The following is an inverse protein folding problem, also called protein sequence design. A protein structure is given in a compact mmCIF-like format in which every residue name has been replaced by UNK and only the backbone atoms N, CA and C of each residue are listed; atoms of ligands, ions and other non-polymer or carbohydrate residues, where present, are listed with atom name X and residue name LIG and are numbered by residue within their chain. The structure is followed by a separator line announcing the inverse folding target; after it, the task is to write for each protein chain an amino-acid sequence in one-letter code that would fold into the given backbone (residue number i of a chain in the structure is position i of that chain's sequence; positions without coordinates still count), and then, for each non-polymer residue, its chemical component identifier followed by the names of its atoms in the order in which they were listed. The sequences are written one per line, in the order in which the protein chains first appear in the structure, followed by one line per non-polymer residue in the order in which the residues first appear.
data_IF_160352980969
#
_entry.id   IF_160352980969
#
_cell.length_a   1.000
_cell.length_b   1.000
_cell.length_c   1.000
_cell.angle_alpha   90.00
_cell.angle_beta   90.00
_cell.angle_gamma   90.00
#
_symmetry.space_group_name_H-M   'P 1'
#
loop_
_entity.id
_entity.type
_entity.pdbx_description
1 polymer ?
#
# COMPACT_ATOMS: atom_id res chain seq x y z
N UNK A 1 8.63 -22.73 12.48
CA UNK A 1 7.87 -21.41 11.58
C UNK A 1 8.47 -21.63 9.99
N UNK A 2 7.90 -22.01 9.61
CA UNK A 2 8.56 -21.56 8.06
C UNK A 2 7.57 -20.53 7.53
N UNK A 3 8.02 -19.38 6.91
CA UNK A 3 7.81 -18.64 6.59
C UNK A 3 7.67 -18.49 4.60
N UNK A 4 6.50 -18.56 3.88
CA UNK A 4 6.60 -19.09 2.54
C UNK A 4 6.78 -17.74 1.49
N UNK A 5 7.44 -17.84 0.80
CA UNK A 5 6.74 -16.75 -0.13
C UNK A 5 6.30 -16.91 -1.39
N UNK A 6 5.57 -16.09 -1.95
CA UNK A 6 4.87 -16.71 -3.66
C UNK A 6 4.82 -15.66 -4.47
N UNK A 7 5.36 -15.84 -5.11
CA UNK A 7 4.49 -14.65 -6.32
C UNK A 7 3.24 -14.70 -6.48
N UNK A 8 2.36 -13.44 -6.81
CA UNK A 8 0.89 -13.52 -6.45
C UNK A 8 0.68 -12.37 -8.31
N UNK A 9 0.38 -13.64 -9.21
CA UNK A 9 -0.49 -12.13 -10.39
C UNK A 9 -1.67 -11.97 -10.14
N UNK A 10 -1.79 -10.99 -10.59
CA UNK A 10 -3.06 -10.48 -10.25
C UNK A 10 -3.73 -9.13 -11.44
N UNK A 11 -4.96 -9.21 -11.03
CA UNK A 11 -5.56 -8.22 -12.66
C UNK A 11 -5.90 -6.73 -12.03
N UNK A 12 -5.71 -5.77 -12.87
CA UNK A 12 -6.19 -4.86 -12.47
C UNK A 12 -6.07 -3.49 -13.62
N UNK A 13 -6.35 -1.96 -13.51
CA UNK A 13 -6.55 -0.88 -14.34
C UNK A 13 -4.72 -1.30 -15.37
N UNK A 14 -4.96 -1.58 -16.61
CA UNK A 14 -3.72 -1.53 -17.50
C UNK A 14 -3.24 -2.64 -17.52
N UNK A 15 -3.36 -4.01 -16.97
CA UNK A 15 -2.52 -5.02 -17.25
C UNK A 15 -2.61 -5.99 -15.99
N UNK A 16 -1.71 -7.05 -16.14
CA UNK A 16 -1.49 -7.44 -14.87
C UNK A 16 -0.29 -6.58 -14.03
N UNK A 17 -0.68 -7.24 -12.69
CA UNK A 17 0.32 -7.09 -11.58
C UNK A 17 1.02 -8.04 -10.88
N UNK A 18 2.30 -7.99 -10.41
CA UNK A 18 2.79 -9.12 -9.74
C UNK A 18 3.40 -8.52 -8.40
N UNK A 19 3.01 -9.14 -7.73
CA UNK A 19 3.10 -8.80 -6.21
C UNK A 19 3.93 -10.41 -5.79
N UNK A 20 4.23 -9.92 -4.21
CA UNK A 20 5.09 -11.56 -3.76
C UNK A 20 4.30 -11.42 -2.14
N UNK A 21 3.34 -12.43 -2.03
CA UNK A 21 2.84 -12.76 -0.88
C UNK A 21 3.55 -13.36 0.13
N UNK A 22 3.25 -13.27 1.07
CA UNK A 22 4.19 -13.56 2.23
C UNK A 22 3.40 -14.20 3.55
N UNK A 23 3.51 -15.58 3.93
CA UNK A 23 2.93 -16.09 5.21
C UNK A 23 3.52 -17.42 5.69
N UNK A 24 2.93 -17.66 7.26
CA UNK A 24 3.35 -18.86 7.95
C UNK A 24 2.55 -20.25 7.21
N UNK A 25 3.68 -21.24 6.81
CA UNK A 25 3.05 -22.18 6.25
C UNK A 25 2.07 -23.22 6.83
N UNK A 26 2.35 -23.65 8.22
CA UNK A 26 2.10 -23.87 8.73
C UNK A 26 0.76 -23.91 9.47
N UNK A 27 0.26 -22.45 9.27
CA UNK A 27 -1.06 -22.02 9.76
C UNK A 27 -2.28 -21.70 9.03
N UNK A 28 -2.98 -22.74 9.53
CA UNK A 28 -4.53 -22.94 8.33
C UNK A 28 -5.54 -22.59 8.72
N UNK A 29 -5.88 -22.01 9.64
CA UNK A 29 -6.54 -20.52 9.94
C UNK A 29 -6.18 -18.86 9.59
N UNK A 30 -7.63 -18.67 9.04
CA UNK A 30 -7.61 -17.27 8.77
C UNK A 30 -6.56 -16.28 9.25
N UNK A 31 -6.12 -15.10 9.12
CA UNK A 31 -5.19 -14.41 9.06
C UNK A 31 -5.40 -12.87 8.53
N UNK A 32 -4.78 -11.93 9.43
CA UNK A 32 -5.22 -10.86 9.14
C UNK A 32 -4.49 -10.56 7.85
N UNK A 33 -5.04 -9.65 6.93
CA UNK A 33 -3.94 -9.22 5.78
C UNK A 33 -3.55 -7.66 5.56
N UNK A 34 -2.02 -8.03 5.17
CA UNK A 34 -1.37 -6.62 5.33
C UNK A 34 -1.15 -6.34 3.40
N UNK A 35 -1.57 -5.14 2.96
CA UNK A 35 -0.96 -4.67 2.36
C UNK A 35 0.69 -3.95 2.30
N UNK A 36 1.69 -4.37 1.68
CA UNK A 36 2.77 -3.70 1.76
C UNK A 36 3.03 -2.52 0.56
N UNK A 37 2.82 -1.34 0.64
CA UNK A 37 2.92 -0.47 -0.78
C UNK A 37 4.78 -0.25 -1.02
N UNK A 38 4.98 -0.24 -2.14
CA UNK A 38 6.05 0.07 -2.77
C UNK A 38 6.66 1.89 -2.84
N UNK A 39 7.63 2.37 -2.39
CA UNK A 39 7.49 3.48 -2.84
C UNK A 39 8.16 3.85 -4.02
N UNK A 40 8.86 4.89 -4.79
CA UNK A 40 8.56 5.28 -5.92
C UNK A 40 9.33 4.54 -6.72
N UNK A 41 10.24 3.43 -6.32
CA UNK A 41 10.91 2.65 -7.18
C UNK A 41 10.03 1.30 -7.93
N UNK A 42 8.71 0.70 -7.08
CA UNK A 42 7.85 -0.15 -7.50
C UNK A 42 8.15 -0.87 -6.63
N UNK A 43 7.88 -2.68 -6.60
CA UNK A 43 7.72 -3.27 -5.68
C UNK A 43 9.10 -4.01 -5.92
N UNK A 44 9.64 -4.40 -4.56
CA UNK A 44 11.69 -4.86 -4.69
C UNK A 44 11.60 -5.89 -3.64
N UNK A 45 12.62 -6.54 -3.53
CA UNK A 45 12.82 -7.10 -2.47
C UNK A 45 12.89 -6.61 -1.42
N UNK A 46 13.25 -5.29 -0.98
CA UNK A 46 12.73 -5.10 0.34
C UNK A 46 11.26 -4.76 1.23
N UNK A 47 10.60 -4.48 0.18
CA UNK A 47 9.01 -4.86 0.15
C UNK A 47 8.50 -6.09 0.94
N UNK A 48 9.53 -7.27 -0.31
CA UNK A 48 9.23 -8.64 0.74
C UNK A 48 9.68 -8.92 1.44
N UNK A 49 10.86 -8.34 1.87
CA UNK A 49 11.27 -8.65 3.25
C UNK A 49 10.26 -7.86 4.31
N UNK A 50 9.36 -6.50 4.41
CA UNK A 50 8.90 -6.17 5.46
C UNK A 50 7.80 -7.14 4.95
N UNK A 51 7.05 -8.02 4.27
CA UNK A 51 6.29 -9.01 3.67
C UNK A 51 6.39 -10.14 4.40
N UNK A 52 7.65 -10.91 4.36
CA UNK A 52 8.06 -11.62 5.55
C UNK A 52 7.80 -11.25 6.99
N UNK A 53 8.79 -9.91 7.12
CA UNK A 53 8.65 -9.84 8.78
C UNK A 53 7.42 -9.18 9.27
N UNK A 54 5.85 -9.12 8.39
CA UNK A 54 4.73 -9.44 9.23
C UNK A 54 3.68 -10.78 9.08
N UNK A 55 4.42 -11.57 8.32
CA UNK A 55 4.32 -13.00 8.14
C UNK A 55 4.67 -13.64 9.76
N UNK A 56 5.80 -13.23 9.78
CA UNK A 56 6.45 -13.71 11.26
C UNK A 56 5.74 -13.25 12.26
N UNK A 57 4.89 -12.18 12.24
CA UNK A 57 4.19 -11.58 13.30
C UNK A 57 2.73 -11.83 13.16
N UNK A 58 2.85 -13.13 12.13
CA UNK A 58 0.86 -13.69 12.12
C UNK A 58 0.14 -13.71 11.18
N UNK A 59 0.84 -12.37 10.35
CA UNK A 59 -0.26 -11.58 8.86
C UNK A 59 0.15 -12.90 8.08
N UNK A 60 -0.94 -12.56 6.93
CA UNK A 60 -1.04 -12.65 5.31
C UNK A 60 -0.52 -10.81 5.19
N UNK A 61 0.75 -11.17 4.67
CA UNK A 61 1.24 -10.18 3.79
C UNK A 61 1.23 -9.91 2.02
N UNK A 62 0.94 -9.29 1.38
CA UNK A 62 1.67 -8.72 -0.16
C UNK A 62 2.59 -7.39 -0.68
N UNK A 63 3.36 -7.71 -0.45
CA UNK A 63 4.28 -6.81 -0.93
C UNK A 63 3.74 -6.08 -2.64
N UNK A 64 3.06 -5.37 -2.64
CA UNK A 64 2.31 -4.99 -3.39
C UNK A 64 2.93 -4.73 -4.99
N UNK A 65 2.31 -4.55 -6.24
CA UNK A 65 2.63 -3.83 -7.02
C UNK A 65 1.55 -2.99 -7.61
N UNK A 66 2.12 -1.93 -7.61
CA UNK A 66 0.84 -0.63 -8.39
C UNK A 66 1.27 0.13 -9.44
N UNK A 67 2.35 -0.25 -10.09
CA UNK A 67 2.60 0.10 -11.44
C UNK A 67 2.31 -1.23 -12.97
N UNK A 68 2.21 -1.88 -12.89
CA UNK A 68 2.37 -3.42 -13.47
C UNK A 68 3.60 -4.05 -13.69
N UNK A 69 2.90 -5.60 -13.88
CA UNK A 69 4.05 -6.49 -14.25
C UNK A 69 5.16 -6.12 -14.80
N UNK A 70 6.40 -6.42 -14.10
CA UNK A 70 7.49 -5.79 -14.70
C UNK A 70 7.95 -4.72 -14.83
N UNK A 71 6.96 -3.83 -14.30
CA UNK A 71 7.21 -2.11 -14.01
C UNK A 71 8.03 -2.05 -12.95
N UNK A 72 9.21 -1.76 -12.85
CA UNK A 72 10.16 -1.83 -11.70
C UNK A 72 11.44 -0.45 -12.03
N UNK A 73 11.19 0.29 -11.34
CA UNK A 73 12.91 1.46 -11.70
C UNK A 73 13.80 1.00 -10.88
N UNK A 74 15.23 1.37 -10.77
CA UNK A 74 16.05 1.20 -9.78
C UNK A 74 16.47 2.56 -8.96
N UNK A 75 16.84 2.93 -9.97
CA UNK A 75 17.43 4.66 -9.29
C UNK A 75 17.54 5.41 -10.83
N UNK A 76 17.72 6.82 -10.53
CA UNK A 76 18.10 7.61 -11.75
C UNK A 76 16.64 8.41 -12.10
N UNK A 77 16.90 8.94 -13.01
CA UNK A 77 15.89 9.31 -14.16
C UNK A 77 14.69 9.17 -14.48
N UNK A 78 14.42 7.39 -14.41
CA UNK A 78 13.29 6.52 -14.81
C UNK A 78 12.52 6.44 -13.01
N UNK A 79 13.20 6.76 -12.44
CA UNK A 79 12.25 6.22 -10.71
C UNK A 79 10.91 7.23 -10.69
N UNK A 80 10.75 8.35 -11.16
CA UNK A 80 9.88 9.17 -10.90
C UNK A 80 8.61 8.63 -12.40
N UNK A 81 8.58 7.83 -13.13
CA UNK A 81 8.23 7.69 -14.16
C UNK A 81 6.36 7.32 -13.92
N UNK A 82 6.71 6.21 -13.71
CA UNK A 82 5.52 5.55 -13.32
C UNK A 82 4.74 6.21 -11.87
N UNK A 83 5.22 7.21 -11.29
CA UNK A 83 4.84 7.54 -9.77
C UNK A 83 4.20 8.95 -10.67
N UNK A 84 4.78 9.62 -11.05
CA UNK A 84 4.05 10.36 -12.58
C UNK A 84 2.38 10.30 -13.00
N UNK A 85 2.88 9.05 -13.54
CA UNK A 85 1.58 8.71 -14.53
C UNK A 85 0.62 8.83 -13.62
N UNK A 86 0.64 7.67 -12.03
CA UNK A 86 -0.67 8.15 -11.10
C UNK A 86 -0.61 8.86 -10.28
N UNK A 87 -0.11 9.91 -10.50
CA UNK A 87 0.40 10.81 -9.21
C UNK A 87 -0.94 12.43 -10.63
N UNK A 88 -0.87 12.13 -11.79
CA UNK A 88 -1.28 12.58 -12.88
C UNK A 88 -2.78 12.03 -12.89
N UNK A 89 -3.06 10.85 -12.61
CA UNK A 89 -4.47 9.85 -12.71
C UNK A 89 -4.74 9.17 -11.27
N UNK A 90 -4.89 10.13 -10.33
CA UNK A 90 -5.50 9.31 -8.65
C UNK A 90 -6.53 8.63 -8.96
N UNK A 91 -7.53 8.52 -9.85
CA UNK A 91 -8.27 7.84 -10.00
C UNK A 91 -7.82 6.15 -10.27
N UNK A 92 -6.85 6.30 -11.58
CA UNK A 92 -6.43 5.33 -11.67
C UNK A 92 -5.38 4.34 -10.56
N UNK A 93 -4.83 5.16 -10.26
CA UNK A 93 -4.30 4.89 -8.80
C UNK A 93 -4.79 4.60 -7.37
N UNK A 94 -6.32 5.05 -7.26
CA UNK A 94 -7.13 4.34 -6.55
C UNK A 94 -7.46 2.51 -6.81
N UNK A 95 -7.99 2.87 -7.90
CA UNK A 95 -8.56 1.87 -8.98
C UNK A 95 -7.28 0.52 -8.77
N UNK A 96 -6.09 0.50 -8.76
CA UNK A 96 -4.63 -0.38 -8.86
C UNK A 96 -4.79 -0.74 -7.06
N UNK A 97 -4.85 0.23 -6.39
CA UNK A 97 -4.83 -0.17 -5.38
C UNK A 97 -6.05 -0.83 -4.58
N UNK A 98 -7.10 -0.73 -4.92
CA UNK A 98 -8.61 -1.23 -5.22
C UNK A 98 -8.44 -3.09 -5.79
N UNK A 99 -7.89 -2.94 -6.66
CA UNK A 99 -7.09 -3.94 -7.22
C UNK A 99 -6.25 -5.35 -6.21
N UNK A 100 -5.58 -4.37 -5.82
CA UNK A 100 -4.47 -4.99 -4.80
C UNK A 100 -4.80 -5.62 -3.39
N UNK A 101 -6.15 -4.74 -3.40
CA UNK A 101 -6.45 -5.42 -1.97
C UNK A 101 -7.67 -6.06 -2.13
N UNK A 102 -8.18 -6.15 -3.18
CA UNK A 102 -8.85 -7.82 -3.67
C UNK A 102 -8.12 -8.78 -3.74
N UNK A 103 -6.77 -8.54 -4.80
CA UNK A 103 -5.81 -9.89 -4.48
C UNK A 103 -5.64 -10.34 -2.98
N UNK A 104 -5.15 -9.74 -1.98
CA UNK A 104 -4.77 -9.98 -0.83
C UNK A 104 -6.29 -10.93 -0.19
N UNK A 105 -7.14 -9.83 -0.60
CA UNK A 105 -8.08 -10.22 0.25
C UNK A 105 -8.96 -11.63 -0.52
N UNK A 106 -8.57 -12.39 -1.48
CA UNK A 106 -8.86 -13.09 -2.06
C UNK A 106 -7.87 -14.64 -1.75
N UNK A 107 -7.18 -14.38 -1.09
CA UNK A 107 -6.33 -15.19 -0.89
C UNK A 107 -6.28 -16.21 0.09
N UNK A 108 -6.83 -17.54 -0.13
CA UNK A 108 -7.31 -18.60 0.78
C UNK A 108 -6.55 -18.38 2.65
N UNK A 109 -6.08 -17.54 2.82
CA UNK A 109 -5.50 -17.68 4.37
C UNK A 109 -5.64 -16.21 4.84
N UNK A 110 -6.46 -15.47 4.43
CA UNK A 110 -6.57 -14.23 4.66
C UNK A 110 -8.23 -14.00 5.39
N UNK A 111 -8.35 -13.18 6.34
CA UNK A 111 -9.84 -12.94 6.76
C UNK A 111 -10.02 -11.78 6.00
N UNK A 112 -11.25 -11.93 5.21
CA UNK A 112 -11.49 -10.97 4.26
C UNK A 112 -11.83 -9.35 5.29
N UNK A 113 -12.51 -9.91 6.59
CA UNK A 113 -12.89 -8.47 7.07
C UNK A 113 -12.31 -7.66 8.09
N UNK A 114 -10.48 -8.39 8.19
CA UNK A 114 -9.39 -7.88 8.83
C UNK A 114 -8.50 -7.77 7.59
N UNK A 115 -8.59 -6.88 6.96
CA UNK A 115 -7.60 -5.88 6.33
C UNK A 115 -6.72 -4.51 6.83
N UNK A 116 -5.68 -4.10 6.52
CA UNK A 116 -4.62 -3.00 6.65
C UNK A 116 -3.80 -2.50 5.70
N UNK A 117 -3.25 -1.80 5.75
CA UNK A 117 -2.24 -1.60 4.36
C UNK A 117 -0.85 -0.67 5.40
N UNK A 118 0.53 -1.07 4.99
CA UNK A 118 1.59 -0.19 5.06
C UNK A 118 2.00 0.65 3.92
N UNK A 119 2.70 1.30 4.17
CA UNK A 119 3.37 2.10 2.86
C UNK A 119 4.50 3.31 3.03
N UNK A 120 5.49 3.13 2.40
CA UNK A 120 6.67 4.48 2.34
C UNK A 120 6.69 4.84 1.32
N UNK A 121 7.19 6.36 1.44
CA UNK A 121 7.25 7.72 0.81
C UNK A 121 6.28 7.46 -0.38
N UNK A 122 6.52 7.42 -1.40
CA UNK A 122 4.55 7.06 -2.29
C UNK A 122 3.85 6.01 -1.62
N UNK A 123 4.36 4.57 -1.26
CA UNK A 123 3.69 3.95 -0.88
C UNK A 123 2.72 4.38 0.50
N UNK A 124 2.83 5.26 1.57
CA UNK A 124 2.52 5.78 2.27
C UNK A 124 1.52 6.99 2.03
N UNK A 125 1.50 7.30 0.92
CA UNK A 125 0.46 8.47 -0.01
C UNK A 125 -0.49 7.60 -0.08
N UNK A 126 0.00 6.16 -0.93
CA UNK A 126 -1.15 5.00 -1.24
C UNK A 126 -2.47 5.17 -0.02
N UNK A 127 -1.52 4.59 1.08
CA UNK A 127 -2.35 4.34 2.76
C UNK A 127 -2.72 5.07 2.58
N UNK A 128 -2.66 6.38 2.56
CA UNK A 128 -3.45 7.77 2.43
C UNK A 128 -4.84 7.39 1.62
N UNK A 129 -4.50 7.02 0.52
CA UNK A 129 -5.64 7.20 -0.75
C UNK A 129 -6.75 6.47 -0.46
N UNK A 130 -6.17 4.90 0.02
CA UNK A 130 -6.65 4.04 0.63
C UNK A 130 -8.15 4.57 1.33
N UNK A 131 -7.80 5.54 2.65
CA UNK A 131 -8.36 5.55 3.67
C UNK A 131 -9.33 6.63 2.94
N UNK A 132 -8.59 7.81 1.96
CA UNK A 132 -9.41 8.31 1.87
C UNK A 132 -10.87 8.43 1.05
N UNK A 133 -10.17 6.97 -0.42
CA UNK A 133 -11.28 6.55 -0.54
C UNK A 133 -12.68 5.91 -0.11
N UNK A 134 -12.38 5.16 0.79
CA UNK A 134 -12.95 4.22 1.80
C UNK A 134 -12.76 2.94 1.42
N UNK A 135 -11.40 2.53 0.86
CA UNK A 135 -11.42 0.76 0.92
C UNK A 135 -11.71 0.04 2.01
N UNK A 136 -11.86 -0.98 1.95
CA UNK A 136 -12.52 -1.41 3.75
C UNK A 136 -10.98 -1.95 3.96
N UNK A 137 -10.40 -1.19 4.62
CA UNK A 137 -9.11 -1.40 5.51
C UNK A 137 -9.82 -1.05 6.62
N UNK A 138 -9.30 -1.55 7.86
CA UNK A 138 -9.04 -1.37 9.12
C UNK A 138 -8.08 -0.13 9.96
N UNK A 139 -7.34 -0.38 8.96
CA UNK A 139 -5.74 0.97 9.27
C UNK A 139 -4.91 0.72 8.20
N UNK A 140 -3.91 1.84 8.38
CA UNK A 140 -3.27 2.27 7.48
C UNK A 140 -1.88 2.85 8.79
N UNK A 141 -0.65 2.23 8.41
CA UNK A 141 0.60 2.66 8.15
C UNK A 141 1.19 3.74 7.24
N UNK A 142 1.00 5.02 6.87
CA UNK A 142 2.10 5.75 6.53
C UNK A 142 3.76 6.13 7.08
N UNK A 143 4.62 5.83 6.35
CA UNK A 143 5.54 6.24 6.55
C UNK A 143 6.56 7.53 5.43
N UNK A 144 6.60 8.55 6.23
CA UNK A 144 7.10 9.53 5.15
C UNK A 144 6.21 9.23 4.33
N UNK A 145 5.28 9.71 4.10
CA UNK A 145 4.20 9.64 3.28
C UNK A 145 4.17 11.12 2.34
N UNK A 146 3.62 11.63 1.23
CA UNK A 146 3.49 12.95 0.05
C UNK A 146 1.75 12.74 0.68
N UNK A 147 1.33 14.23 0.97
CA UNK A 147 -0.18 14.58 2.13
C UNK A 147 -1.11 15.15 1.22
N UNK A 148 -0.62 15.41 -0.30
CA UNK A 148 -1.22 15.78 -1.44
C UNK A 148 -2.62 14.75 -1.38
N UNK A 149 -4.19 15.74 -1.26
CA UNK A 149 -5.41 15.18 -1.35
C UNK A 149 -5.29 14.82 -3.30
N UNK A 150 -6.08 13.78 -3.27
CA UNK A 150 -6.76 13.55 -4.63
C UNK A 150 -8.01 14.29 -5.49
N UNK A 151 -8.00 14.53 -6.34
CA UNK A 151 -9.35 14.91 -6.55
C UNK A 151 -10.33 14.63 -6.70
N UNK A 152 -10.54 13.82 -6.08
CA UNK A 152 -12.01 12.52 -6.09
C UNK A 152 -12.29 13.01 -4.47
N UNK A 153 -13.64 13.03 -4.50
CA UNK A 153 -14.31 13.51 -3.02
C UNK A 153 -13.70 11.88 -1.75
N UNK A 154 -13.23 12.85 -0.81
CA UNK A 154 -13.10 11.79 -0.08
C UNK A 154 -13.92 10.91 0.73
N UNK A 155 -14.01 10.29 1.37
CA UNK A 155 -15.65 8.68 1.88
C UNK A 155 -15.59 9.66 3.07
N UNK A 156 -16.36 9.98 3.63
CA UNK A 156 -17.56 10.54 5.05
C UNK A 156 -17.85 9.69 5.47
N UNK A 157 -17.70 9.21 6.82
CA UNK A 157 -16.18 9.26 7.12
C UNK A 157 -15.14 8.51 7.22
N UNK A 158 -14.15 8.85 7.09
CA UNK A 158 -12.77 8.12 7.27
C UNK A 158 -12.95 7.26 7.98
N UNK A 159 -13.04 5.89 8.24
CA UNK A 159 -12.87 4.67 9.04
C UNK A 159 -12.03 4.09 9.42
N UNK A 160 -10.42 4.39 8.35
CA UNK A 160 -9.41 3.44 8.96
C UNK A 160 -8.86 4.19 9.83
N UNK A 161 -8.80 3.45 10.99
CA UNK A 161 -7.34 3.82 11.99
C UNK A 161 -5.89 4.31 11.08
N UNK A 162 -5.53 5.53 10.80
CA UNK A 162 -4.30 5.63 10.85
C UNK A 162 -2.77 6.61 11.48
N UNK A 163 -1.65 5.69 11.40
CA UNK A 163 -0.87 5.81 11.97
C UNK A 163 -0.07 7.01 10.86
N UNK A 164 0.74 7.81 11.40
CA UNK A 164 1.20 9.02 10.23
C UNK A 164 2.52 9.12 10.88
N UNK A 165 4.04 8.39 10.42
CA UNK A 165 5.24 8.35 11.29
C UNK A 165 5.78 9.77 9.91
N UNK A 166 5.97 10.22 10.22
CA UNK A 166 6.92 12.06 10.11
C UNK A 166 7.72 12.72 10.80
N UNK A 167 8.71 12.67 10.02
CA UNK A 167 9.79 14.09 9.92
C UNK A 167 9.52 15.01 9.69
N UNK A 168 9.30 15.97 10.93
CA UNK A 168 8.85 17.04 10.61
C UNK A 168 9.51 18.18 9.66
N UNK A 169 10.91 18.11 9.35
CA UNK A 169 11.71 18.81 8.38
C UNK A 169 12.08 17.95 7.01
N UNK A 170 11.08 16.73 6.87
CA UNK A 170 10.72 16.52 5.13
C UNK A 170 10.65 17.38 4.28
N UNK A 171 11.73 17.78 3.34
CA UNK A 171 11.34 18.53 2.80
C UNK A 171 10.05 17.93 1.32
N UNK A 172 9.61 16.78 1.30
CA UNK A 172 8.71 16.41 0.61
C UNK A 172 7.28 16.62 0.71
N UNK A 173 7.07 17.07 2.25
CA UNK A 173 6.13 17.11 2.92
C UNK A 173 6.50 18.17 4.35
N UNK A 174 6.39 19.05 4.37
CA UNK A 174 6.55 20.64 5.24
C UNK A 174 5.69 20.45 5.98
N UNK A 175 6.03 21.08 7.25
CA UNK A 175 5.00 21.46 8.50
C UNK A 175 3.36 21.69 8.19
N UNK A 176 3.33 22.36 7.11
CA UNK A 176 2.31 23.21 6.30
C UNK A 176 1.44 21.66 5.93
N UNK A 177 1.80 20.90 5.12
CA UNK A 177 1.12 19.72 4.81
C UNK A 177 0.63 18.30 5.92
N UNK A 178 1.53 18.53 6.81
CA UNK A 178 1.09 17.69 8.08
C UNK A 178 0.37 18.32 8.81
N UNK A 179 0.33 19.74 9.19
CA UNK A 179 -1.20 20.71 9.40
C UNK A 179 -2.30 20.17 8.96
N UNK A 180 -1.94 20.88 7.84
CA UNK A 180 -3.09 20.61 6.59
C UNK A 180 -4.32 19.03 6.60
N UNK A 181 -3.17 17.80 6.87
CA UNK A 181 -3.40 15.99 6.92
C UNK A 181 -4.18 16.18 7.78
N UNK A 182 -3.51 16.99 9.56
CA UNK A 182 -4.40 16.57 10.56
C UNK A 182 -5.51 16.90 10.76
N UNK A 183 -6.12 18.61 10.16
CA UNK A 183 -7.10 18.82 9.86
C UNK A 183 -8.01 18.05 9.41
N UNK A 184 -7.64 17.57 8.27
CA UNK A 184 -8.11 16.71 7.65
C UNK A 184 -8.98 15.42 7.82
N UNK A 185 -8.13 14.95 8.96
CA UNK A 185 -8.69 13.23 9.84
C UNK A 185 -8.85 13.79 10.99
N UNK A 186 -9.32 14.76 11.41
CA UNK A 186 -9.86 15.17 12.37
C UNK A 186 -11.17 15.48 12.66
#
# INVERSE_FOLDING_TARGET
MAIVRQTLVYQGPGGPFEGVIAYEDEVTTLRPGVLVLPNVLGQKEADNVHAENLAKLGYVALAADVYGQGKRTRHGPEAGIYMAELNADRALLRDRLAASLDALKGFDRVDPARLAAIGFCFGGKCVLDMARAGLPILGGVSFHGVYDRPDYANADPIRAKLLVCHGWEDPIAPPEKTVALAQELT
#
